data_IF_999551490405
#
_entry.id   IF_999551490405
#
_cell.length_a   1.000
_cell.length_b   1.000
_cell.length_c   1.000
_cell.angle_alpha   90.00
_cell.angle_beta   90.00
_cell.angle_gamma   90.00
#
_symmetry.space_group_name_H-M   'P 1'
#
loop_
_entity.id
_entity.type
_entity.pdbx_description
1 polymer ?
#
# COMPACT_ATOMS: atom_id res chain seq x y z
N UNK A 1 -14.44 2.14 16.91
CA UNK A 1 -13.86 3.21 17.71
C UNK A 1 -12.66 1.66 18.10
N UNK A 2 -11.49 2.54 18.17
CA UNK A 2 -10.34 1.66 18.67
C UNK A 2 -10.07 0.93 20.19
N UNK A 3 -10.37 0.22 19.77
CA UNK A 3 -10.17 -0.97 20.89
C UNK A 3 -8.46 -0.99 21.75
N UNK A 4 -8.86 -0.99 23.01
CA UNK A 4 -7.50 -0.52 23.73
C UNK A 4 -6.18 -1.77 23.56
N UNK A 5 -6.49 -3.04 23.14
CA UNK A 5 -5.77 -3.89 22.05
C UNK A 5 -5.28 -3.89 21.38
N UNK A 6 -6.37 -3.10 19.75
CA UNK A 6 -5.23 -2.34 19.29
C UNK A 6 -4.69 -1.06 19.17
N UNK A 7 -4.93 -0.49 19.84
CA UNK A 7 -4.13 0.83 20.17
C UNK A 7 -2.35 0.17 20.60
N UNK A 8 -2.66 -0.67 21.39
CA UNK A 8 -1.12 -1.44 22.08
C UNK A 8 -0.63 -1.97 20.77
N UNK A 9 -1.16 -2.74 20.13
CA UNK A 9 -0.70 -3.18 18.92
C UNK A 9 -0.04 -2.30 18.34
N UNK A 10 -0.17 -1.11 17.75
CA UNK A 10 -0.05 0.11 17.33
C UNK A 10 1.24 0.54 17.49
N UNK A 11 0.81 0.56 19.21
CA UNK A 11 2.30 1.49 19.95
C UNK A 11 3.22 0.48 20.36
N UNK A 12 3.21 -0.96 20.33
CA UNK A 12 4.41 -1.95 20.32
C UNK A 12 5.15 -2.02 18.95
N UNK A 13 4.16 -2.04 18.03
CA UNK A 13 4.81 -2.43 16.62
C UNK A 13 5.79 -1.10 16.15
N UNK A 14 5.23 0.54 16.86
CA UNK A 14 6.01 1.50 16.42
C UNK A 14 7.14 1.74 17.32
N UNK A 15 6.80 0.69 18.89
CA UNK A 15 8.31 1.03 19.21
C UNK A 15 9.18 0.09 18.99
N UNK A 16 8.81 -1.01 18.90
CA UNK A 16 9.57 -2.29 18.68
C UNK A 16 10.63 -1.91 16.70
N UNK A 17 9.90 -1.61 16.37
CA UNK A 17 10.38 -1.04 14.74
C UNK A 17 11.49 0.07 15.73
N UNK A 18 11.30 1.02 16.57
CA UNK A 18 12.58 1.93 16.91
C UNK A 18 13.66 1.31 17.25
N UNK A 19 13.09 0.52 18.10
CA UNK A 19 13.82 0.32 19.42
C UNK A 19 14.95 -1.09 18.26
N UNK A 20 14.54 -2.08 17.46
CA UNK A 20 15.60 -2.92 16.39
C UNK A 20 16.48 -1.48 15.61
N UNK A 21 15.69 -0.37 15.18
CA UNK A 21 16.45 0.35 14.40
C UNK A 21 17.01 1.60 14.75
N UNK A 22 17.38 1.20 16.33
CA UNK A 22 18.08 2.32 17.24
C UNK A 22 17.57 4.00 16.54
N UNK A 23 16.55 3.98 16.38
CA UNK A 23 15.97 5.37 15.85
C UNK A 23 14.92 5.66 16.94
N UNK A 24 15.38 7.48 16.81
CA UNK A 24 14.20 8.45 17.92
C UNK A 24 12.87 8.75 17.25
N UNK A 25 12.04 8.52 18.62
CA UNK A 25 10.30 8.38 17.93
C UNK A 25 10.54 10.23 17.91
N UNK A 26 9.49 10.50 16.53
CA UNK A 26 9.41 11.74 15.59
C UNK A 26 8.04 12.04 16.30
N UNK A 27 7.36 13.25 16.92
CA UNK A 27 6.32 14.03 17.10
C UNK A 27 5.54 13.69 16.13
N UNK A 28 6.02 14.46 15.09
CA UNK A 28 4.86 14.49 13.34
C UNK A 28 4.14 13.17 13.14
N UNK A 29 5.74 12.15 13.34
CA UNK A 29 5.07 10.98 13.23
C UNK A 29 4.01 10.01 13.85
N UNK A 30 4.03 10.19 15.12
CA UNK A 30 3.11 9.71 16.19
C UNK A 30 1.94 10.52 16.21
N UNK A 31 1.76 11.79 15.63
CA UNK A 31 0.38 12.57 15.19
C UNK A 31 -0.07 11.75 13.96
N UNK A 32 0.85 11.50 12.83
CA UNK A 32 0.30 10.96 11.48
C UNK A 32 -0.66 9.90 11.91
N UNK A 33 0.57 8.70 12.92
CA UNK A 33 0.16 7.03 12.77
C UNK A 33 -1.48 7.50 13.89
N UNK A 34 -1.24 8.77 15.50
CA UNK A 34 -2.85 8.50 15.63
C UNK A 34 -3.93 9.73 15.02
N UNK A 35 -3.60 10.30 14.47
CA UNK A 35 -4.93 10.46 13.31
C UNK A 35 -5.61 9.28 11.88
N UNK A 36 -4.62 8.99 11.56
CA UNK A 36 -4.71 7.21 10.88
C UNK A 36 -6.01 7.10 11.41
N UNK A 37 -4.73 5.99 13.10
CA UNK A 37 -5.55 5.18 13.61
C UNK A 37 -7.13 5.54 14.47
N UNK A 38 -7.14 6.98 14.57
CA UNK A 38 -8.54 7.22 14.58
C UNK A 38 -9.31 7.40 13.48
N UNK A 39 -9.03 7.66 12.33
CA UNK A 39 -10.16 7.93 11.07
C UNK A 39 -10.54 6.47 10.77
N UNK A 40 -9.16 5.35 10.47
CA UNK A 40 -10.08 4.50 9.89
C UNK A 40 -10.27 2.91 10.54
N UNK A 41 -10.03 3.47 12.23
CA UNK A 41 -11.03 2.62 13.43
C UNK A 41 -12.26 3.26 14.22
N UNK A 42 -12.45 4.51 12.85
CA UNK A 42 -14.00 5.18 13.84
C UNK A 42 -14.68 5.05 12.78
N UNK A 43 -14.42 4.65 11.60
CA UNK A 43 -15.48 4.13 10.33
C UNK A 43 -16.45 2.92 10.66
N UNK A 44 -17.52 3.59 11.07
CA UNK A 44 -18.96 2.74 11.23
C UNK A 44 -19.60 1.85 9.72
N UNK A 45 -19.63 0.41 10.05
CA UNK A 45 -20.43 0.26 8.91
C UNK A 45 -21.87 -0.56 8.92
N UNK A 46 -22.53 -0.86 8.43
CA UNK A 46 -24.20 -1.71 8.68
C UNK A 46 -23.88 -2.98 8.03
N UNK A 47 -24.50 -4.01 8.46
CA UNK A 47 -24.66 -5.59 8.60
C UNK A 47 -24.74 -5.58 7.00
N UNK A 48 -24.85 -4.52 5.61
CA UNK A 48 -24.29 -4.67 4.13
C UNK A 48 -23.46 -4.41 4.00
N UNK A 49 -22.12 -3.84 5.05
CA UNK A 49 -20.91 -3.70 5.01
C UNK A 49 -21.10 -2.19 4.14
N UNK A 50 -21.69 -1.27 3.79
CA UNK A 50 -22.39 0.08 3.93
C UNK A 50 -21.67 0.99 4.75
N UNK A 51 -21.17 1.98 4.25
CA UNK A 51 -20.21 2.93 5.50
C UNK A 51 -21.91 3.42 6.23
N UNK A 52 -21.95 3.63 7.33
CA UNK A 52 -22.47 4.41 7.91
C UNK A 52 -21.96 6.10 7.34
N UNK A 53 -23.02 6.66 8.32
CA UNK A 53 -22.25 8.42 8.24
C UNK A 53 -21.25 8.47 9.56
N UNK A 54 -20.61 9.43 9.17
CA UNK A 54 -19.55 10.24 10.50
C UNK A 54 -17.82 10.16 9.35
N UNK A 55 -16.83 10.49 10.12
CA UNK A 55 -15.36 11.23 10.02
C UNK A 55 -14.77 9.39 9.21
N UNK A 56 -14.51 9.67 7.91
CA UNK A 56 -13.85 8.12 7.23
C UNK A 56 -12.68 9.24 6.18
N UNK A 57 -12.36 10.16 6.00
CA UNK A 57 -11.36 10.73 5.93
C UNK A 57 -10.05 11.43 6.20
N UNK A 58 -9.09 11.09 6.17
CA UNK A 58 -8.04 11.42 7.15
C UNK A 58 -7.31 12.21 5.89
N UNK A 59 -6.66 13.53 6.15
CA UNK A 59 -6.09 14.53 4.88
C UNK A 59 -4.41 14.85 5.86
N UNK A 60 -3.17 14.36 5.34
CA UNK A 60 -2.32 14.54 6.31
C UNK A 60 -0.82 14.88 5.33
N UNK A 61 -0.76 16.24 5.67
CA UNK A 61 0.42 16.62 5.08
C UNK A 61 1.59 16.37 5.67
N UNK A 62 2.57 15.81 5.15
CA UNK A 62 4.37 15.48 5.79
C UNK A 62 5.06 15.82 4.70
N UNK A 63 6.09 16.90 5.19
CA UNK A 63 7.90 16.72 4.22
C UNK A 63 8.23 15.72 4.19
N UNK A 64 9.28 15.23 3.20
CA UNK A 64 9.83 14.35 2.70
C UNK A 64 10.90 13.80 3.60
N UNK A 65 11.58 12.89 3.96
CA UNK A 65 12.16 12.41 5.12
C UNK A 65 11.27 12.26 6.54
N UNK A 66 10.46 12.09 6.28
CA UNK A 66 9.36 12.09 7.88
C UNK A 66 9.32 10.91 8.39
N UNK A 67 9.09 9.68 7.17
CA UNK A 67 8.72 8.42 7.58
C UNK A 67 7.53 7.97 7.49
N UNK A 68 6.69 9.01 6.37
CA UNK A 68 5.17 8.65 5.83
C UNK A 68 5.44 7.14 5.99
N UNK A 69 6.27 6.50 5.60
CA UNK A 69 5.73 4.64 4.71
C UNK A 69 5.57 4.25 6.21
N UNK A 70 6.69 4.30 6.98
CA UNK A 70 6.00 3.36 8.61
C UNK A 70 4.61 4.07 9.36
N UNK A 71 4.75 5.53 9.11
CA UNK A 71 3.39 5.64 9.99
C UNK A 71 2.06 5.53 9.57
N UNK A 72 2.05 5.53 7.89
CA UNK A 72 0.66 4.68 7.77
C UNK A 72 0.46 3.46 7.72
N UNK A 73 1.59 2.72 7.75
CA UNK A 73 1.55 1.22 7.61
C UNK A 73 1.06 0.80 9.03
N UNK A 74 2.20 1.30 9.90
CA UNK A 74 2.23 0.75 11.89
C UNK A 74 0.60 1.67 11.72
N UNK A 75 -0.22 1.88 11.26
CA UNK A 75 -1.46 2.07 12.22
C UNK A 75 -2.48 1.27 11.23
N UNK A 76 -2.18 1.46 9.73
CA UNK A 76 -3.65 0.63 9.12
C UNK A 76 -3.16 -0.95 8.93
N UNK A 77 -2.00 -1.26 9.12
CA UNK A 77 -1.79 -3.23 9.01
C UNK A 77 -3.09 -3.62 9.79
N UNK A 78 -2.61 -3.10 11.36
CA UNK A 78 -3.60 -3.94 12.63
C UNK A 78 -4.63 -3.70 11.98
N UNK A 79 -5.07 -2.40 11.81
CA UNK A 79 -6.22 -2.15 11.77
C UNK A 79 -7.58 -2.79 10.84
N UNK A 80 -6.95 -3.16 9.34
CA UNK A 80 -7.22 -3.98 8.64
C UNK A 80 -7.37 -5.38 8.64
N UNK A 81 -6.27 -5.82 9.44
CA UNK A 81 -6.24 -7.38 10.33
C UNK A 81 -7.28 -7.27 11.23
N UNK A 82 -7.60 -6.87 11.97
CA UNK A 82 -8.77 -6.32 13.08
C UNK A 82 -9.96 -6.36 12.43
N UNK A 83 -9.88 -5.77 11.14
CA UNK A 83 -11.11 -5.80 10.48
C UNK A 83 -11.90 -6.04 9.30
N UNK A 84 -10.56 -7.67 8.96
CA UNK A 84 -10.87 -8.38 8.22
C UNK A 84 -10.99 -7.71 6.30
N UNK A 85 -10.23 -6.91 6.51
CA UNK A 85 -9.87 -6.15 5.13
C UNK A 85 -8.51 -5.88 4.95
N UNK A 86 -8.49 -5.49 3.05
CA UNK A 86 -7.72 -5.03 2.22
C UNK A 86 -7.47 -4.00 2.57
N UNK A 87 -5.71 -3.97 3.16
CA UNK A 87 -4.98 -2.05 2.90
C UNK A 87 -4.56 -2.23 1.72
N UNK A 88 -4.57 -1.19 0.96
CA UNK A 88 -4.64 -0.70 -0.90
C UNK A 88 -3.83 0.91 -0.46
N UNK A 89 -2.36 0.41 -0.34
CA UNK A 89 -1.54 1.08 -0.40
C UNK A 89 -1.58 1.75 -1.84
N UNK A 90 -2.01 3.40 -2.35
CA UNK A 90 -1.40 3.66 -3.76
C UNK A 90 -0.72 5.23 -3.67
N UNK A 91 0.37 4.97 -4.99
CA UNK A 91 1.45 6.17 -5.09
C UNK A 91 1.68 6.24 -5.91
N UNK A 92 2.23 7.57 -6.71
CA UNK A 92 2.15 8.52 -7.74
C UNK A 92 2.57 7.60 -9.14
N UNK A 93 3.87 6.81 -8.58
CA UNK A 93 4.65 6.53 -9.49
C UNK A 93 5.19 4.36 -9.24
N UNK A 94 5.51 4.01 -10.72
CA UNK A 94 6.26 2.76 -10.33
C UNK A 94 7.23 2.68 -9.46
N UNK A 95 8.27 3.73 -9.79
CA UNK A 95 10.09 3.85 -8.51
C UNK A 95 8.74 4.07 -7.28
N UNK A 96 8.35 5.08 -7.09
CA UNK A 96 7.66 4.78 -5.51
C UNK A 96 7.07 3.63 -5.04
N UNK A 97 6.04 2.93 -5.68
CA UNK A 97 5.69 1.27 -5.13
C UNK A 97 6.86 0.38 -5.07
N UNK A 98 8.26 0.57 -5.75
CA UNK A 98 8.40 -0.09 -5.87
C UNK A 98 10.03 -0.12 -4.71
N UNK A 99 9.74 1.34 -4.15
CA UNK A 99 10.16 1.60 -2.90
C UNK A 99 9.55 1.11 -1.58
N UNK A 100 8.48 1.11 -2.16
CA UNK A 100 7.18 0.71 -0.75
C UNK A 100 7.39 -0.81 -0.77
N UNK A 101 7.42 -1.76 -1.67
CA UNK A 101 7.06 -3.21 -1.80
C UNK A 101 8.66 -4.19 -1.40
N UNK A 102 9.68 -3.40 -2.08
CA UNK A 102 11.35 -3.94 -2.11
C UNK A 102 11.88 -3.48 -0.26
N UNK A 103 11.79 -1.93 -0.15
CA UNK A 103 12.12 -1.69 0.72
C UNK A 103 11.51 -1.16 1.91
N UNK A 104 10.13 -0.56 2.52
CA UNK A 104 9.78 -0.07 3.40
C UNK A 104 8.94 -1.13 3.78
N UNK A 105 7.96 -1.54 2.92
CA UNK A 105 6.96 -2.86 3.88
C UNK A 105 7.91 -3.91 4.26
N UNK A 106 9.15 -4.76 3.19
CA UNK A 106 9.49 -6.11 3.94
C UNK A 106 10.72 -5.22 5.29
N UNK A 107 11.42 -4.08 5.28
CA UNK A 107 11.71 -3.29 6.62
C UNK A 107 11.15 -3.73 7.90
N UNK A 108 9.68 -2.90 7.71
CA UNK A 108 8.49 -2.97 8.71
C UNK A 108 8.30 -4.48 8.92
N UNK A 109 8.05 -5.30 8.25
CA UNK A 109 7.38 -6.76 8.09
C UNK A 109 9.03 -7.24 9.02
N UNK A 110 9.63 -6.93 9.05
CA UNK A 110 10.89 -7.75 9.60
C UNK A 110 10.97 -6.84 11.06
N UNK A 111 11.12 -5.88 11.09
CA UNK A 111 11.16 -4.82 12.38
C UNK A 111 10.23 -4.93 13.16
N UNK A 112 9.19 -4.68 12.67
CA UNK A 112 7.53 -4.25 14.29
C UNK A 112 7.31 -5.16 14.83
N UNK A 113 7.38 -6.57 14.43
CA UNK A 113 7.00 -7.50 14.65
C UNK A 113 5.19 -7.90 14.43
N UNK A 114 4.60 -6.97 13.07
CA UNK A 114 3.53 -7.12 12.42
C UNK A 114 3.85 -8.21 11.54
N UNK A 115 2.71 -8.52 11.00
CA UNK A 115 2.96 -10.22 10.54
C UNK A 115 1.61 -10.07 8.99
N UNK A 116 2.21 -9.52 8.13
CA UNK A 116 0.98 -9.40 6.98
C UNK A 116 1.86 -10.15 5.62
N UNK A 117 1.15 -10.41 4.49
CA UNK A 117 1.41 -10.35 2.89
C UNK A 117 1.20 -9.13 2.22
N UNK A 118 2.11 -9.30 1.65
CA UNK A 118 1.56 -8.06 0.40
C UNK A 118 1.80 -8.31 -1.02
N UNK A 119 1.05 -7.95 -2.00
CA UNK A 119 1.17 -7.81 -3.22
C UNK A 119 0.96 -6.70 -4.05
N UNK A 120 1.81 -7.07 -5.36
CA UNK A 120 2.21 -5.63 -6.08
C UNK A 120 1.59 -5.29 -7.27
N UNK A 121 -0.07 -4.16 -7.18
CA UNK A 121 -0.73 -4.43 -8.67
C UNK A 121 -0.72 -3.73 -9.65
N UNK A 122 0.41 -4.08 -10.33
CA UNK A 122 0.46 -2.78 -11.60
C UNK A 122 -0.09 -2.75 -13.05
N UNK A 123 -0.33 -1.49 -13.39
CA UNK A 123 -1.00 -1.67 -15.22
C UNK A 123 -0.72 -3.08 -15.73
N UNK A 124 -1.83 -4.05 -16.71
CA UNK A 124 -1.42 -4.66 -17.40
C UNK A 124 0.00 -4.76 -18.66
N UNK A 125 -0.08 -3.29 -18.82
CA UNK A 125 1.12 -2.64 -19.80
C UNK A 125 2.40 -2.65 -18.94
N UNK A 126 2.69 -3.37 -17.47
CA UNK A 126 4.16 -3.20 -17.09
C UNK A 126 4.40 -4.44 -17.00
N UNK A 127 3.40 -5.71 -17.66
CA UNK A 127 3.64 -6.84 -17.59
C UNK A 127 4.07 -7.49 -18.87
N UNK A 128 5.24 -8.28 -19.15
CA UNK A 128 5.52 -9.25 -20.11
C UNK A 128 4.45 -10.42 -21.07
N UNK A 129 3.80 -10.24 -21.87
CA UNK A 129 3.49 -11.12 -22.38
C UNK A 129 3.62 -12.18 -22.95
N UNK A 130 3.86 -13.36 -22.14
CA UNK A 130 4.73 -14.41 -22.57
C UNK A 130 4.24 -15.33 -24.03
N UNK A 131 2.94 -14.99 -24.41
CA UNK A 131 2.77 -15.46 -26.04
C UNK A 131 3.50 -14.84 -27.14
N UNK A 132 3.70 -13.73 -26.45
CA UNK A 132 4.37 -12.47 -27.53
C UNK A 132 5.54 -12.72 -27.21
N UNK A 133 6.52 -12.66 -26.40
CA UNK A 133 7.63 -13.28 -25.98
C UNK A 133 8.11 -14.43 -26.81
N UNK A 134 7.29 -15.79 -26.85
CA UNK A 134 7.87 -16.67 -27.23
C UNK A 134 7.21 -17.05 -29.03
N UNK A 135 6.66 -15.80 -29.54
CA UNK A 135 6.45 -15.48 -30.66
C UNK A 135 7.67 -15.18 -31.34
N UNK A 136 7.91 -13.70 -31.05
CA UNK A 136 9.52 -13.44 -31.27
C UNK A 136 10.44 -13.91 -30.55
N UNK A 137 11.08 -14.92 -30.26
CA UNK A 137 11.58 -16.34 -29.99
C UNK A 137 11.45 -16.72 -31.34
N UNK A 138 10.86 -16.98 -31.21
CA UNK A 138 10.91 -18.31 -32.11
C UNK A 138 10.80 -18.34 -33.84
N UNK A 139 11.34 -16.80 -34.02
CA UNK A 139 11.90 -16.07 -35.42
C UNK A 139 10.64 -16.03 -36.54
N UNK A 140 9.42 -16.74 -35.82
CA UNK A 140 7.98 -16.55 -36.69
C UNK A 140 7.56 -14.64 -36.73
N UNK A 141 7.50 -14.40 -38.18
CA UNK A 141 7.15 -13.13 -38.58
C UNK A 141 5.84 -13.30 -37.95
N UNK A 142 5.57 -12.81 -36.76
CA UNK A 142 3.75 -12.82 -36.08
C UNK A 142 3.78 -11.24 -36.22
N UNK A 143 2.73 -11.03 -37.50
CA UNK A 143 1.53 -10.04 -37.14
C UNK A 143 1.32 -9.99 -35.68
N UNK A 144 1.55 -9.18 -34.91
CA UNK A 144 1.06 -9.07 -33.59
C UNK A 144 -0.45 -9.24 -33.29
N UNK A 145 -1.32 -10.09 -32.77
CA UNK A 145 -2.56 -9.82 -32.95
C UNK A 145 -2.53 -9.11 -31.72
N UNK A 146 -3.59 -8.02 -31.86
CA UNK A 146 -3.73 -7.63 -30.06
C UNK A 146 -4.75 -8.26 -29.78
N UNK A 147 -4.26 -9.08 -28.11
CA UNK A 147 -5.25 -10.11 -27.09
C UNK A 147 -6.08 -9.12 -26.60
N UNK A 148 -5.52 -7.47 -26.47
CA UNK A 148 -6.71 -6.85 -26.16
C UNK A 148 -7.17 -5.60 -26.62
N UNK A 149 -8.69 -5.39 -26.57
CA UNK A 149 -9.05 -4.09 -26.95
C UNK A 149 -8.43 -2.83 -27.12
N UNK A 150 -7.70 -2.67 -26.13
CA UNK A 150 -7.10 -1.77 -25.86
C UNK A 150 -5.42 -1.55 -26.02
N UNK A 151 -5.43 -2.35 -26.55
CA UNK A 151 -3.90 -2.46 -28.01
C UNK A 151 -4.07 -1.81 -29.00
N UNK A 152 -5.72 -2.01 -29.49
CA UNK A 152 -5.86 -1.02 -30.68
C UNK A 152 -5.88 0.47 -30.60
N UNK A 153 -5.90 0.91 -29.63
CA UNK A 153 -5.77 2.54 -28.91
C UNK A 153 -4.23 3.13 -28.71
N UNK A 154 -3.31 2.21 -29.26
CA UNK A 154 -2.30 2.54 -28.85
C UNK A 154 -1.01 2.45 -30.56
N UNK A 155 -1.84 2.87 -31.12
CA UNK A 155 -1.03 3.22 -32.61
C UNK A 155 -1.37 4.72 -33.29
N UNK A 156 -0.28 5.46 -33.52
CA UNK A 156 0.18 7.11 -33.38
C UNK A 156 -0.60 7.61 -33.99
N UNK A 157 -1.19 8.90 -32.42
CA UNK A 157 -0.92 10.30 -33.55
C UNK A 157 0.66 10.51 -33.96
N UNK A 158 0.25 10.12 -35.30
CA UNK A 158 1.57 10.99 -36.59
C UNK A 158 0.91 12.48 -37.02
N UNK A 159 0.92 13.09 -36.70
CA UNK A 159 1.21 14.36 -37.77
C UNK A 159 2.09 15.24 -37.03
#
# INVERSE_FOLDING_TARGET
MLTDALKKVIQDAYRQFLDVKALRPRYGQRLMIAHIARVLGGVKRNQEFQRGGGDHLCVVEAGTGTGKTLAYAVAAIPIAQQTNKILVISTATVALQEQIIYRDLPDILTNSGLQFTVSLSKGRRRYICLSKLDQLLSGADAKVLPLYIDEHMAAPDAE
#
